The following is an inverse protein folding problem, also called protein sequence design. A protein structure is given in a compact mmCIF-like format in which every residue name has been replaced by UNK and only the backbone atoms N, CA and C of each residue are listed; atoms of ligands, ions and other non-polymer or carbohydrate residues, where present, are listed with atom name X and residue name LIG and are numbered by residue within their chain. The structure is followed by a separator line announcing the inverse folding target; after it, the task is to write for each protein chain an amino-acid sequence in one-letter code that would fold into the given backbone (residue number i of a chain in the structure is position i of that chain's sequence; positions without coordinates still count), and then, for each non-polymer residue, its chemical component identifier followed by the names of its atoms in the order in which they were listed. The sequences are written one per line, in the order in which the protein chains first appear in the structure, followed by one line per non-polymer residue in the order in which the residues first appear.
data_IF_262825209609
#
_entry.id   IF_262825209609
#
_cell.length_a   1.000
_cell.length_b   1.000
_cell.length_c   1.000
_cell.angle_alpha   90.00
_cell.angle_beta   90.00
_cell.angle_gamma   90.00
#
_symmetry.space_group_name_H-M   'P 1'
#
loop_
_entity.id
_entity.type
_entity.pdbx_description
1 polymer ?
#
# COMPACT_ATOMS: atom_id res chain seq x y z
N UNK A 1 4.29 30.13 26.74
CA UNK A 1 4.77 29.40 25.74
C UNK A 1 3.63 29.33 24.32
N UNK A 2 4.17 30.19 23.09
CA UNK A 2 2.93 30.37 21.76
C UNK A 2 3.42 29.08 21.38
N UNK A 3 2.18 28.34 21.41
CA UNK A 3 2.19 27.31 20.39
C UNK A 3 2.38 27.60 19.09
N UNK A 4 2.97 26.85 18.23
CA UNK A 4 2.93 27.75 16.78
C UNK A 4 1.56 27.47 16.38
N UNK A 5 0.77 28.93 15.52
CA UNK A 5 -0.53 29.08 14.71
C UNK A 5 -0.57 28.00 13.60
N UNK A 6 -0.40 26.62 13.79
CA UNK A 6 -0.69 25.48 12.71
C UNK A 6 -2.28 25.57 12.52
N UNK A 7 -2.63 26.06 11.16
CA UNK A 7 -3.78 25.87 10.75
C UNK A 7 -4.71 25.32 10.18
N UNK A 8 -4.18 23.69 10.11
CA UNK A 8 -4.37 22.66 9.31
C UNK A 8 -3.60 21.33 8.98
N UNK A 9 -3.89 20.40 8.84
CA UNK A 9 -3.05 19.15 8.95
C UNK A 9 -2.69 18.50 7.58
N UNK A 10 -1.70 18.45 6.59
CA UNK A 10 -1.69 17.57 5.60
C UNK A 10 -1.09 15.64 5.80
N UNK A 11 -2.64 15.14 5.38
CA UNK A 11 -1.74 13.51 5.12
C UNK A 11 -1.18 13.09 3.92
N UNK A 12 -0.30 12.17 3.88
CA UNK A 12 0.51 11.71 2.68
C UNK A 12 0.54 10.61 2.64
N UNK A 13 0.05 9.59 1.57
CA UNK A 13 0.27 8.62 1.73
C UNK A 13 0.36 7.93 0.37
N UNK A 14 1.85 7.78 0.62
CA UNK A 14 3.24 7.69 -0.88
C UNK A 14 3.58 6.74 -1.22
N UNK A 15 2.92 6.15 -2.57
CA UNK A 15 2.96 4.08 -2.88
C UNK A 15 3.95 4.11 -4.00
N UNK A 16 4.02 2.87 -4.73
CA UNK A 16 5.03 2.84 -6.11
C UNK A 16 4.49 3.25 -7.20
N UNK A 17 3.01 2.80 -7.16
CA UNK A 17 2.11 3.14 -8.22
C UNK A 17 1.19 4.91 -8.17
N UNK A 18 1.07 5.22 -6.65
CA UNK A 18 0.57 7.09 -6.62
C UNK A 18 0.43 7.49 -5.53
N UNK A 19 -0.23 8.31 -5.08
CA UNK A 19 0.35 8.48 -4.15
C UNK A 19 -1.28 9.86 -3.48
N UNK A 20 -1.35 9.53 -2.60
CA UNK A 20 -2.75 10.31 -1.90
C UNK A 20 -2.61 11.30 -0.72
N UNK A 21 -3.32 12.99 -0.90
CA UNK A 21 -2.93 13.92 0.04
C UNK A 21 -4.12 14.38 0.11
N UNK A 22 -4.35 14.28 1.51
CA UNK A 22 -5.81 15.05 2.26
C UNK A 22 -5.47 15.73 2.94
N UNK A 23 -6.34 17.26 3.03
CA UNK A 23 -6.18 18.11 4.13
C UNK A 23 -7.48 18.49 4.99
N UNK A 24 -6.57 18.65 5.62
CA UNK A 24 -7.59 18.58 7.03
C UNK A 24 -7.66 19.70 7.81
N UNK A 25 -8.83 19.86 9.09
CA UNK A 25 -8.64 20.75 10.50
C UNK A 25 -8.33 19.88 11.16
N UNK A 26 -7.66 21.14 12.54
CA UNK A 26 -6.66 20.28 13.66
C UNK A 26 -7.31 18.97 14.65
N UNK A 27 -8.84 19.20 14.12
CA UNK A 27 -9.60 17.87 15.07
C UNK A 27 -9.62 16.46 14.01
N UNK A 28 -9.00 16.49 12.73
CA UNK A 28 -8.67 15.40 11.82
C UNK A 28 -9.45 15.49 10.81
N UNK A 29 -10.82 16.18 10.49
CA UNK A 29 -11.86 16.16 9.63
C UNK A 29 -11.09 16.62 8.07
N UNK A 30 -11.40 15.84 7.47
CA UNK A 30 -11.11 16.61 6.03
C UNK A 30 -11.70 17.22 5.32
N UNK A 31 -11.32 18.10 5.02
CA UNK A 31 -11.89 19.34 4.13
C UNK A 31 -11.65 18.64 2.14
N UNK A 32 -10.13 18.20 2.06
CA UNK A 32 -9.96 17.96 0.71
C UNK A 32 -9.23 17.06 0.52
N UNK A 33 -8.92 16.25 -0.83
CA UNK A 33 -7.89 15.09 -1.38
C UNK A 33 -7.86 15.42 -2.67
N UNK A 34 -6.75 15.33 -3.01
CA UNK A 34 -6.28 14.74 -4.40
C UNK A 34 -5.07 13.63 -4.73
N UNK A 35 -4.83 12.92 -5.63
CA UNK A 35 -4.28 11.99 -6.25
C UNK A 35 -3.30 12.49 -6.81
N UNK A 36 -1.57 11.96 -6.63
CA UNK A 36 -0.54 12.71 -7.25
C UNK A 36 -0.19 11.03 -7.86
N UNK A 37 1.18 11.02 -8.63
CA UNK A 37 1.93 9.99 -9.34
C UNK A 37 2.61 9.29 -8.08
N UNK A 38 3.41 8.40 -8.58
CA UNK A 38 4.56 7.11 -7.57
C UNK A 38 5.16 8.63 -6.60
N UNK A 39 5.24 7.81 -5.59
CA UNK A 39 6.15 8.76 -4.46
C UNK A 39 7.15 7.60 -3.58
N UNK A 40 7.70 6.70 -3.87
CA UNK A 40 8.69 5.90 -3.30
C UNK A 40 9.71 6.74 -3.39
N UNK A 41 10.35 6.57 -2.06
CA UNK A 41 11.39 7.98 -2.00
C UNK A 41 12.81 6.32 -2.24
N UNK A 42 12.49 5.74 -2.24
CA UNK A 42 13.84 4.96 -2.64
C UNK A 42 14.06 4.75 -4.28
N UNK A 43 13.26 4.77 -4.47
CA UNK A 43 13.49 4.51 -6.27
C UNK A 43 13.82 5.90 -6.54
N UNK A 44 12.70 6.76 -6.63
CA UNK A 44 13.59 8.40 -6.67
C UNK A 44 12.92 9.08 -5.77
N UNK A 45 13.56 10.03 -4.79
CA UNK A 45 13.58 10.97 -4.06
C UNK A 45 12.67 12.11 -4.65
N UNK A 46 13.27 12.56 -5.48
CA UNK A 46 13.07 13.96 -6.31
C UNK A 46 11.75 14.14 -6.93
N UNK A 47 11.45 12.85 -8.21
CA UNK A 47 10.50 12.55 -8.04
C UNK A 47 9.14 12.54 -7.76
N UNK A 48 9.36 11.71 -6.59
CA UNK A 48 8.35 11.51 -4.76
C UNK A 48 7.88 12.88 -4.70
N UNK A 49 8.91 13.69 -4.06
CA UNK A 49 8.92 14.85 -3.75
C UNK A 49 7.98 15.76 -4.63
N UNK A 50 8.60 15.97 -5.28
CA UNK A 50 7.61 16.52 -7.09
C UNK A 50 6.23 16.15 -6.79
N UNK A 51 5.95 14.70 -6.89
CA UNK A 51 4.73 14.34 -7.03
C UNK A 51 3.68 14.49 -5.39
N UNK A 52 4.37 14.27 -4.65
CA UNK A 52 3.74 14.89 -3.57
C UNK A 52 3.22 16.30 -3.55
N UNK A 53 4.41 17.05 -3.40
CA UNK A 53 4.04 18.33 -3.51
C UNK A 53 3.05 18.77 -4.11
N UNK A 54 2.68 18.57 -6.27
CA UNK A 54 2.24 18.77 -6.70
C UNK A 54 0.89 18.27 -6.91
N UNK A 55 0.47 17.55 -5.80
CA UNK A 55 -1.24 16.48 -5.17
C UNK A 55 -1.37 17.27 -3.77
N UNK A 56 0.02 17.95 -3.08
CA UNK A 56 -0.47 18.86 -2.08
C UNK A 56 -1.17 20.24 -2.41
N UNK A 57 -1.00 20.67 -3.43
CA UNK A 57 -1.19 21.92 -3.98
C UNK A 57 -2.96 22.43 -4.66
N UNK A 58 -2.56 21.02 -5.32
CA UNK A 58 -4.28 20.47 -5.56
C UNK A 58 -5.19 20.35 -4.45
N UNK A 59 -5.00 19.37 -3.13
CA UNK A 59 -5.56 19.25 -2.34
C UNK A 59 -5.76 20.53 -1.57
N UNK A 60 -5.02 21.36 -1.60
CA UNK A 60 -5.22 22.77 -0.88
C UNK A 60 -5.90 23.78 -1.28
N UNK A 61 -6.08 24.02 -2.73
CA UNK A 61 -6.71 24.45 -3.69
C UNK A 61 -8.12 24.17 -3.48
N UNK A 62 -8.68 22.44 -3.94
CA UNK A 62 -9.89 21.69 -2.96
C UNK A 62 -10.50 21.95 -1.99
N UNK A 63 -9.61 22.45 -1.04
CA UNK A 63 -9.79 22.50 0.34
C UNK A 63 -10.36 24.14 0.25
N UNK A 64 -10.70 25.11 -0.87
CA UNK A 64 -10.68 26.55 -0.44
C UNK A 64 -9.63 27.50 -0.06
N UNK A 65 -8.59 26.47 0.03
CA UNK A 65 -7.07 27.58 1.02
C UNK A 65 -6.41 28.05 -0.30
N UNK A 66 -5.15 29.09 0.82
CA UNK A 66 -4.21 29.88 -0.61
C UNK A 66 -3.27 28.80 -0.33
N UNK A 67 -2.46 28.30 -1.31
CA UNK A 67 -0.81 27.58 -1.25
C UNK A 67 0.13 28.70 -0.49
N UNK A 68 -0.18 30.10 0.13
CA UNK A 68 0.78 30.61 0.96
C UNK A 68 0.34 29.76 2.18
N UNK A 69 -0.22 29.48 2.25
CA UNK A 69 -1.10 28.79 3.79
C UNK A 69 -0.17 27.48 4.28
N UNK A 70 0.28 26.62 3.32
CA UNK A 70 1.34 25.26 3.17
C UNK A 70 2.21 25.12 4.23
N UNK A 71 2.94 26.46 4.48
CA UNK A 71 3.87 26.17 5.52
C UNK A 71 3.12 26.69 6.94
N UNK A 72 2.40 26.89 7.21
CA UNK A 72 1.46 26.37 8.74
C UNK A 72 0.87 25.76 8.51
N UNK A 73 0.84 24.28 7.87
CA UNK A 73 0.49 22.74 8.00
C UNK A 73 1.39 21.77 8.89
N UNK A 74 1.13 21.43 9.63
CA UNK A 74 1.82 20.07 10.00
C UNK A 74 1.29 18.67 9.34
N UNK A 75 2.24 18.00 8.63
CA UNK A 75 2.23 17.20 7.77
C UNK A 75 2.85 15.94 8.33
N UNK A 76 2.26 15.11 7.75
CA UNK A 76 2.74 13.45 8.39
C UNK A 76 2.34 12.75 7.35
N UNK A 77 4.13 11.99 6.33
CA UNK A 77 3.79 11.61 4.98
C UNK A 77 3.81 9.76 6.02
N UNK A 78 3.64 9.44 5.32
CA UNK A 78 3.02 7.92 4.84
C UNK A 78 3.93 7.25 4.05
N UNK A 79 5.07 7.30 3.36
CA UNK A 79 5.98 6.85 2.26
C UNK A 79 6.89 5.49 2.09
N UNK A 80 6.50 4.92 1.15
CA UNK A 80 6.69 3.46 0.70
C UNK A 80 8.41 3.62 0.07
N UNK A 81 9.55 2.56 0.84
CA UNK A 81 10.64 3.29 0.53
C UNK A 81 11.36 4.20 1.71
N UNK A 82 10.65 4.62 2.55
CA UNK A 82 11.38 5.08 3.83
C UNK A 82 12.24 4.30 4.69
N UNK A 83 13.18 4.37 4.75
CA UNK A 83 14.53 3.60 5.45
C UNK A 83 15.17 3.82 6.71
N UNK A 84 14.28 4.99 7.41
CA UNK A 84 15.06 5.53 8.18
C UNK A 84 15.42 7.10 8.56
N UNK A 85 15.62 8.01 9.34
CA UNK A 85 16.23 9.29 9.68
C UNK A 85 16.81 9.93 8.72
N UNK A 86 18.00 9.16 8.02
CA UNK A 86 18.79 9.80 6.70
C UNK A 86 17.72 10.50 5.94
N UNK A 87 17.31 9.17 5.36
CA UNK A 87 15.86 9.75 4.22
C UNK A 87 15.09 10.59 4.77
N UNK A 88 14.44 10.96 5.96
CA UNK A 88 13.58 11.31 6.53
C UNK A 88 14.04 13.57 6.83
N UNK A 89 15.49 13.19 7.28
CA UNK A 89 15.92 14.84 7.29
C UNK A 89 15.84 15.48 6.00
N UNK A 90 16.40 14.66 4.84
CA UNK A 90 16.48 15.37 3.43
C UNK A 90 14.88 15.81 2.66
N UNK A 91 13.91 14.81 3.15
CA UNK A 91 12.31 14.47 2.82
C UNK A 91 11.67 16.22 3.47
N UNK A 92 12.02 15.80 5.13
CA UNK A 92 11.67 16.76 5.92
C UNK A 92 12.43 18.35 5.58
N UNK A 93 13.43 18.47 5.02
CA UNK A 93 14.33 19.61 4.41
C UNK A 93 13.73 20.08 3.24
N UNK A 94 13.47 19.55 2.38
CA UNK A 94 12.73 20.01 1.05
C UNK A 94 11.45 20.07 1.01
N UNK A 95 10.29 20.36 2.46
CA UNK A 95 9.20 20.41 2.22
C UNK A 95 8.60 21.63 2.93
N UNK A 96 7.98 22.45 2.15
CA UNK A 96 7.54 23.95 3.06
C UNK A 96 6.69 23.76 3.95
N UNK A 97 6.51 22.78 5.28
CA UNK A 97 5.44 22.47 5.74
C UNK A 97 6.14 23.06 7.08
N UNK A 98 5.26 23.95 8.12
CA UNK A 98 5.70 23.86 9.72
C UNK A 98 5.90 23.07 9.99
N UNK A 99 5.96 22.25 10.36
CA UNK A 99 6.13 20.81 10.62
C UNK A 99 6.04 19.92 10.00
N UNK A 100 6.99 19.06 9.75
CA UNK A 100 6.85 17.53 8.58
C UNK A 100 7.28 16.22 9.73
N UNK A 101 6.54 15.65 9.92
CA UNK A 101 7.01 13.98 9.99
C UNK A 101 6.69 13.05 9.28
N UNK A 102 7.98 12.09 9.06
CA UNK A 102 8.09 11.16 7.86
C UNK A 102 7.73 9.45 8.53
N UNK A 103 6.99 8.92 8.10
CA UNK A 103 7.44 7.39 8.63
C UNK A 103 7.36 6.59 7.33
N UNK A 104 7.60 5.41 7.17
CA UNK A 104 6.86 4.42 6.82
C UNK A 104 5.32 3.94 5.54
N UNK A 105 4.94 3.81 5.03
CA UNK A 105 3.42 3.78 4.49
C UNK A 105 2.63 2.70 5.47
N UNK A 106 3.92 1.72 5.95
CA UNK A 106 3.09 0.92 6.75
C UNK A 106 2.28 1.17 8.00
N UNK A 107 2.95 2.07 8.23
CA UNK A 107 2.27 2.54 10.04
C UNK A 107 1.30 3.86 9.61
N UNK A 108 1.24 4.38 8.39
CA UNK A 108 -0.08 5.02 8.34
C UNK A 108 -1.03 3.80 7.52
N UNK A 109 -0.88 2.90 7.12
CA UNK A 109 -1.87 1.77 6.59
C UNK A 109 -2.67 0.86 7.92
N UNK A 110 -1.48 1.19 9.12
CA UNK A 110 -2.06 0.23 10.28
C UNK A 110 -3.22 0.90 10.69
N UNK A 111 -2.30 2.24 11.69
CA UNK A 111 -3.34 3.37 11.70
C UNK A 111 -4.79 3.57 11.08
N UNK A 112 -4.71 3.80 9.60
CA UNK A 112 -6.11 3.59 9.32
C UNK A 112 -6.62 2.99 8.91
N UNK A 113 -6.50 1.62 9.01
CA UNK A 113 -7.17 0.42 8.71
C UNK A 113 -7.70 0.27 10.32
N UNK A 114 -7.10 -0.11 11.41
CA UNK A 114 -7.54 -0.71 12.85
C UNK A 114 -7.38 0.61 13.78
N UNK A 115 -7.29 2.01 13.50
CA UNK A 115 -6.78 2.42 14.33
C UNK A 115 -5.76 2.80 16.09
N UNK A 116 -6.43 2.43 17.04
CA UNK A 116 -5.98 1.70 18.21
C UNK A 116 -5.74 0.45 18.84
N UNK A 117 -6.48 -0.23 17.76
CA UNK A 117 -7.35 -1.55 18.29
C UNK A 117 -6.27 -2.69 18.29
N UNK A 118 -6.17 -3.38 19.25
CA UNK A 118 -5.20 -4.60 18.68
C UNK A 118 -5.99 -5.19 17.71
N UNK A 119 -5.31 -5.94 17.21
CA UNK A 119 -5.48 -6.74 15.31
C UNK A 119 -3.86 -7.07 14.42
N UNK A 120 -4.89 -7.77 13.54
CA UNK A 120 -4.00 -8.22 12.15
C UNK A 120 -4.37 -7.58 11.12
N UNK A 121 -3.40 -7.21 10.03
CA UNK A 121 -4.09 -6.27 8.71
C UNK A 121 -3.10 -7.21 7.99
N UNK A 122 -3.66 -7.55 6.92
CA UNK A 122 -3.32 -7.71 5.66
C UNK A 122 -3.26 -6.85 4.39
N UNK A 123 -3.09 -5.98 4.05
CA UNK A 123 -2.78 -5.14 2.95
C UNK A 123 -1.95 -5.46 1.68
N UNK A 124 -2.84 -5.82 0.77
CA UNK A 124 -1.98 -6.39 -0.42
C UNK A 124 -2.73 -5.44 -1.58
N UNK A 125 -1.61 -4.58 -2.15
CA UNK A 125 -1.65 -3.70 -3.06
C UNK A 125 -0.34 -4.08 -4.61
N UNK A 126 0.30 -3.26 -5.03
CA UNK A 126 1.31 -3.43 -5.68
C UNK A 126 2.32 -4.28 -5.09
N UNK A 127 2.47 -4.06 -3.58
CA UNK A 127 3.39 -4.81 -2.85
C UNK A 127 2.70 -5.51 -1.48
N UNK A 128 3.06 -5.86 -0.46
CA UNK A 128 2.59 -6.54 0.86
C UNK A 128 2.71 -5.87 2.18
N UNK A 129 1.55 -5.82 2.85
CA UNK A 129 2.00 -5.20 4.48
C UNK A 129 1.16 -6.65 5.07
N UNK A 130 2.27 -7.07 5.93
CA UNK A 130 1.67 -8.23 7.11
C UNK A 130 1.71 -7.52 8.30
N UNK A 131 0.83 -7.30 9.25
CA UNK A 131 1.28 -6.53 10.62
C UNK A 131 0.13 -6.96 11.58
N UNK A 132 0.63 -6.83 12.73
CA UNK A 132 -0.02 -7.10 14.19
C UNK A 132 0.22 -5.82 15.19
N UNK A 133 -0.76 -4.99 15.81
CA UNK A 133 -0.75 -3.99 16.43
C UNK A 133 -1.39 -4.68 17.86
N UNK A 134 -0.75 -4.67 18.66
CA UNK A 134 -1.14 -5.04 20.04
C UNK A 134 -0.38 -3.75 21.24
N UNK A 135 -1.13 -3.38 21.82
CA UNK A 135 -1.06 -2.47 22.98
C UNK A 135 -0.35 -1.50 22.54
N UNK A 136 -0.66 -1.37 20.88
CA UNK A 136 -0.05 -0.12 20.02
C UNK A 136 1.33 -0.12 19.80
N UNK A 137 2.09 -1.33 20.14
CA UNK A 137 3.15 -1.90 19.47
C UNK A 137 2.72 -2.55 17.73
N UNK A 138 3.61 -2.22 16.97
CA UNK A 138 3.51 -2.67 15.72
C UNK A 138 4.34 -3.97 15.65
N UNK A 139 4.20 -5.07 14.34
CA UNK A 139 5.44 -5.94 14.27
C UNK A 139 4.95 -6.26 12.80
N UNK A 140 5.54 -6.42 11.85
CA UNK A 140 5.27 -6.49 10.74
C UNK A 140 6.41 -7.42 9.99
N UNK A 141 5.84 -8.23 8.84
CA UNK A 141 6.15 -9.11 8.25
C UNK A 141 6.01 -8.88 6.82
N UNK A 142 6.92 -9.31 5.96
CA UNK A 142 7.62 -9.13 4.59
C UNK A 142 7.56 -7.50 4.13
N UNK A 143 6.73 -7.27 2.78
CA UNK A 143 7.22 -5.69 2.49
C UNK A 143 8.92 -5.63 2.36
N UNK A 144 9.81 -6.50 2.07
CA UNK A 144 10.94 -6.19 1.74
C UNK A 144 11.42 -5.49 0.04
N UNK A 145 10.87 -4.79 -0.63
CA UNK A 145 10.58 -4.85 -1.65
C UNK A 145 10.50 -6.13 -2.62
N UNK A 146 9.55 -6.11 -4.00
CA UNK A 146 9.57 -7.04 -4.66
C UNK A 146 10.15 -7.82 -5.42
N UNK A 147 11.67 -7.43 -5.22
CA UNK A 147 12.56 -7.77 -6.13
C UNK A 147 12.91 -8.86 -5.13
N UNK A 148 12.70 -8.93 -4.03
CA UNK A 148 12.76 -10.27 -2.90
C UNK A 148 11.90 -10.73 -2.00
N UNK A 149 11.04 -10.23 -2.44
CA UNK A 149 9.50 -10.34 -1.40
C UNK A 149 8.27 -9.95 -1.76
N UNK A 150 7.64 -9.28 -1.29
CA UNK A 150 6.09 -9.14 -1.62
C UNK A 150 4.95 -10.04 -2.22
N UNK A 151 5.36 -11.29 -1.61
CA UNK A 151 4.64 -12.57 -2.03
C UNK A 151 3.41 -12.64 -1.83
N UNK A 152 2.25 -13.10 -2.39
CA UNK A 152 0.69 -12.56 -2.70
C UNK A 152 0.18 -10.75 -2.42
N UNK A 153 1.06 -10.28 -2.99
CA UNK A 153 0.82 -8.90 -3.88
C UNK A 153 0.43 -9.02 -4.94
N UNK A 154 -0.19 -7.77 -5.52
CA UNK A 154 -0.39 -7.64 -7.04
C UNK A 154 0.48 -7.89 -8.49
N UNK A 155 2.01 -7.18 -7.74
CA UNK A 155 3.39 -7.60 -8.70
C UNK A 155 3.49 -8.90 -8.46
N UNK A 156 3.36 -9.66 -7.12
CA UNK A 156 3.86 -11.37 -7.17
C UNK A 156 3.14 -11.94 -8.33
N UNK A 157 1.12 -12.04 -8.23
CA UNK A 157 0.81 -12.46 -8.95
C UNK A 157 1.18 -12.00 -10.23
N UNK A 158 1.09 -10.99 -10.77
CA UNK A 158 1.12 -10.66 -11.90
C UNK A 158 2.58 -11.53 -12.87
N UNK A 159 3.18 -11.12 -12.07
CA UNK A 159 4.67 -11.86 -12.41
C UNK A 159 4.26 -13.07 -12.80
N UNK A 160 3.44 -13.95 -11.69
CA UNK A 160 3.70 -15.30 -11.59
C UNK A 160 2.52 -15.93 -12.67
N UNK A 161 1.73 -14.84 -12.96
CA UNK A 161 0.69 -15.42 -14.35
C UNK A 161 1.21 -15.25 -15.40
N UNK A 162 2.52 -14.72 -15.79
CA UNK A 162 3.38 -14.28 -16.99
C UNK A 162 4.25 -15.75 -17.23
N UNK A 163 4.62 -16.14 -15.48
CA UNK A 163 5.70 -17.20 -15.70
C UNK A 163 5.06 -18.51 -15.70
N UNK A 164 3.74 -18.72 -15.24
CA UNK A 164 3.03 -19.71 -15.81
C UNK A 164 2.22 -19.68 -17.08
N UNK A 165 2.30 -19.06 -17.88
CA UNK A 165 2.29 -18.49 -19.61
C UNK A 165 2.80 -18.83 -20.18
N UNK A 166 4.26 -18.73 -19.95
CA UNK A 166 5.58 -18.83 -20.48
C UNK A 166 5.70 -20.37 -20.39
N UNK A 167 5.77 -21.44 -19.70
CA UNK A 167 5.47 -22.62 -19.01
C UNK A 167 4.13 -23.20 -19.74
N UNK A 168 3.63 -23.04 -19.90
CA UNK A 168 2.02 -23.25 -20.77
C UNK A 168 2.75 -23.10 -21.93
N UNK A 169 2.93 -22.22 -23.01
CA UNK A 169 3.67 -21.93 -24.19
C UNK A 169 4.47 -23.57 -24.49
N UNK A 170 5.70 -23.59 -23.46
CA UNK A 170 6.75 -24.76 -23.65
C UNK A 170 5.63 -26.41 -23.29
N UNK A 171 4.16 -26.24 -22.98
CA UNK A 171 4.03 -27.32 -22.75
C UNK A 171 4.39 -28.33 -21.19
N UNK A 172 4.74 -27.69 -20.29
CA UNK A 172 5.08 -27.80 -18.87
C UNK A 172 4.12 -27.73 -18.17
N UNK A 173 2.96 -26.62 -18.39
CA UNK A 173 1.79 -26.77 -17.27
C UNK A 173 0.87 -26.86 -18.51
N UNK A 174 -0.50 -27.14 -17.94
CA UNK A 174 -1.32 -27.10 -19.11
C UNK A 174 -1.60 -25.90 -18.80
N UNK A 175 -1.97 -25.23 -20.23
CA UNK A 175 -2.77 -24.13 -20.73
C UNK A 175 -4.04 -23.81 -20.08
N UNK A 176 -4.45 -22.24 -19.49
CA UNK A 176 -5.97 -21.97 -19.27
C UNK A 176 -6.40 -20.75 -19.43
N UNK A 177 -7.41 -20.75 -19.21
CA UNK A 177 -8.02 -19.20 -19.96
C UNK A 177 -7.46 -18.43 -19.28
N UNK A 178 -6.74 -18.03 -18.49
CA UNK A 178 -5.38 -16.83 -17.92
C UNK A 178 -4.38 -17.24 -18.59
N UNK A 179 -3.99 -18.28 -18.77
CA UNK A 179 -2.41 -17.99 -19.77
C UNK A 179 -2.97 -17.50 -21.23
N UNK A 180 -3.94 -18.13 -21.55
CA UNK A 180 -4.81 -17.19 -22.93
C UNK A 180 -4.36 -16.10 -23.22
N UNK A 181 -5.27 -15.25 -22.31
CA UNK A 181 -5.18 -13.51 -21.50
C UNK A 181 -4.07 -13.07 -21.73
N UNK A 182 -3.59 -13.92 -21.11
CA UNK A 182 -1.84 -13.21 -20.91
C UNK A 182 -0.95 -13.04 -22.20
N UNK A 183 -1.41 -14.17 -23.04
CA UNK A 183 -0.99 -14.07 -24.55
C UNK A 183 -1.55 -13.22 -25.19
N UNK A 184 -2.75 -12.88 -25.07
CA UNK A 184 -3.50 -12.22 -26.18
C UNK A 184 -3.28 -10.82 -25.59
N UNK A 185 -2.92 -10.21 -23.82
CA UNK A 185 -3.02 -8.93 -23.66
C UNK A 185 -1.62 -8.37 -24.44
N UNK A 186 -1.01 -9.57 -24.09
CA UNK A 186 1.21 -8.83 -24.50
C UNK A 186 1.72 -9.39 -25.56
N UNK A 187 0.90 -9.54 -26.83
CA UNK A 187 1.29 -10.29 -27.76
C UNK A 187 1.92 -11.85 -28.05
N UNK A 188 1.15 -12.02 -27.74
CA UNK A 188 2.21 -14.07 -27.51
C UNK A 188 3.23 -13.96 -26.25
N UNK A 189 4.39 -15.11 -26.84
CA UNK A 189 5.30 -15.30 -25.58
C UNK A 189 6.20 -14.10 -26.32
N UNK A 190 6.94 -13.75 -26.96
CA UNK A 190 7.84 -12.51 -27.64
C UNK A 190 7.53 -11.27 -26.70
N UNK A 191 6.36 -10.90 -26.45
CA UNK A 191 5.57 -9.77 -25.91
C UNK A 191 5.78 -9.72 -24.23
N UNK A 192 5.42 -10.94 -23.96
CA UNK A 192 5.85 -11.29 -22.31
C UNK A 192 7.14 -11.02 -22.16
N UNK A 193 7.56 -11.31 -22.56
CA UNK A 193 9.75 -11.12 -22.75
C UNK A 193 9.52 -9.93 -22.87
N UNK A 194 9.36 -9.09 -24.06
CA UNK A 194 9.63 -7.54 -23.86
C UNK A 194 8.87 -6.78 -23.13
N UNK A 195 7.75 -7.21 -22.48
CA UNK A 195 7.31 -6.70 -21.50
C UNK A 195 8.25 -6.60 -19.79
N UNK A 196 8.83 -7.85 -19.62
CA UNK A 196 9.11 -7.98 -18.58
C UNK A 196 10.72 -7.46 -18.11
N UNK A 197 10.86 -7.37 -19.16
CA UNK A 197 12.45 -6.28 -19.33
C UNK A 197 12.37 -5.09 -18.80
N UNK A 198 10.92 -4.55 -18.70
CA UNK A 198 10.94 -2.82 -18.63
C UNK A 198 10.15 -2.75 -17.52
N UNK A 199 9.35 -3.67 -17.14
CA UNK A 199 8.36 -3.84 -16.36
C UNK A 199 8.86 -2.98 -14.90
N UNK A 200 7.81 -2.42 -14.43
CA UNK A 200 8.26 -2.23 -12.72
C UNK A 200 7.27 -3.18 -12.14
N UNK A 201 7.58 -3.14 -10.44
CA UNK A 201 6.45 -3.82 -9.79
C UNK A 201 4.99 -3.52 -10.10
N UNK A 202 4.50 -2.05 -10.15
CA UNK A 202 3.15 -1.68 -10.66
C UNK A 202 2.53 -2.25 -11.79
N UNK A 203 3.40 -2.54 -13.11
CA UNK A 203 3.11 -2.95 -14.00
C UNK A 203 2.72 -4.59 -14.41
N UNK A 204 3.51 -5.03 -13.42
CA UNK A 204 2.96 -6.59 -12.80
C UNK A 204 1.53 -6.53 -12.35
N UNK A 205 1.62 -5.20 -11.34
CA UNK A 205 0.04 -5.10 -10.64
C UNK A 205 -1.04 -5.40 -11.27
N UNK A 206 -0.92 -4.73 -12.43
CA UNK A 206 -1.95 -4.35 -13.64
C UNK A 206 -2.42 -5.83 -13.98
N UNK A 207 -1.77 -6.60 -13.70
CA UNK A 207 -1.94 -7.98 -13.97
C UNK A 207 -3.26 -9.09 -13.13
N UNK A 208 -2.98 -8.72 -11.78
CA UNK A 208 -3.47 -8.93 -11.03
C UNK A 208 -5.32 -9.55 -11.13
N UNK A 209 -6.21 -8.40 -11.21
CA UNK A 209 -7.25 -8.50 -11.63
C UNK A 209 -7.68 -9.67 -12.20
N UNK A 210 -7.13 -9.64 -13.29
CA UNK A 210 -7.30 -10.95 -14.63
C UNK A 210 -6.65 -12.10 -13.44
N UNK A 211 -5.60 -12.41 -12.96
CA UNK A 211 -5.51 -13.41 -11.93
C UNK A 211 -6.36 -13.73 -10.43
N UNK A 212 -7.35 -12.67 -9.91
CA UNK A 212 -8.15 -12.83 -9.22
C UNK A 212 -9.60 -13.29 -9.99
N UNK A 213 -9.36 -12.66 -10.99
CA UNK A 213 -11.01 -12.81 -11.71
C UNK A 213 -11.37 -14.30 -12.34
N UNK A 214 -10.22 -15.17 -12.74
CA UNK A 214 -10.02 -16.42 -13.18
C UNK A 214 -9.99 -17.39 -12.42
N UNK A 215 -9.77 -16.75 -11.33
CA UNK A 215 -9.45 -18.11 -10.46
C UNK A 215 -10.48 -17.76 -9.78
N UNK A 216 -11.38 -17.05 -9.65
CA UNK A 216 -13.14 -17.33 -9.12
C UNK A 216 -13.83 -17.84 -10.07
N UNK A 217 -13.33 -17.68 -10.69
CA UNK A 217 -14.03 -18.59 -12.00
C UNK A 217 -13.63 -20.31 -12.62
N UNK A 218 -12.68 -20.73 -11.53
CA UNK A 218 -12.05 -22.20 -11.31
C UNK A 218 -10.94 -22.45 -12.70
N UNK A 219 -9.96 -21.23 -13.04
CA UNK A 219 -8.63 -21.18 -13.73
C UNK A 219 -8.08 -22.09 -12.90
N UNK A 220 -7.02 -23.36 -13.49
CA UNK A 220 -6.40 -23.67 -12.71
C UNK A 220 -5.24 -22.74 -12.05
N UNK A 221 -4.86 -22.08 -13.11
CA UNK A 221 -3.29 -21.58 -13.02
C UNK A 221 -4.02 -20.11 -12.09
N UNK A 222 -4.84 -19.48 -12.51
CA UNK A 222 -5.38 -18.13 -11.13
C UNK A 222 -5.43 -18.83 -9.81
N UNK A 223 -6.01 -20.02 -10.30
CA UNK A 223 -6.31 -20.87 -8.47
C UNK A 223 -5.09 -21.04 -7.73
N UNK A 224 -4.10 -21.69 -8.45
CA UNK A 224 -2.84 -22.00 -7.79
C UNK A 224 -1.77 -20.90 -7.31
N UNK A 225 -2.28 -19.55 -8.41
CA UNK A 225 -1.51 -18.47 -7.45
C UNK A 225 -2.12 -17.83 -6.41
N UNK A 226 -3.09 -18.02 -6.18
CA UNK A 226 -4.67 -17.36 -4.94
C UNK A 226 -3.86 -18.85 -3.98
N UNK A 227 -3.74 -19.78 -4.16
CA UNK A 227 -3.35 -21.06 -2.96
C UNK A 227 -2.28 -20.76 -2.28
N UNK A 228 -1.02 -20.40 -3.58
CA UNK A 228 0.34 -20.38 -2.70
C UNK A 228 0.55 -19.06 -2.11
N UNK A 229 -0.70 -17.82 -2.79
CA UNK A 229 -0.48 -16.86 -1.93
C UNK A 229 -1.06 -16.39 -0.92
N UNK A 230 -1.89 -17.42 -0.46
CA UNK A 230 -3.04 -17.42 1.07
C UNK A 230 -1.80 -18.60 2.12
N UNK A 231 -0.85 -19.68 1.45
CA UNK A 231 -0.19 -20.65 2.06
C UNK A 231 1.05 -19.39 2.80
N UNK A 232 1.31 -18.69 1.94
CA UNK A 232 2.33 -17.26 2.64
C UNK A 232 1.67 -16.39 3.48
N UNK A 233 0.76 -16.00 3.16
CA UNK A 233 -0.37 -14.95 4.20
C UNK A 233 -0.60 -16.15 5.58
N UNK A 234 -0.54 -17.33 5.57
CA UNK A 234 -1.44 -17.90 6.83
C UNK A 234 -0.37 -18.56 7.41
N UNK A 235 1.05 -18.57 6.82
CA UNK A 235 2.60 -18.68 7.57
C UNK A 235 3.44 -17.33 8.17
N UNK A 236 2.71 -16.36 7.70
CA UNK A 236 2.88 -14.95 8.59
C UNK A 236 2.37 -15.13 9.59
N UNK A 237 1.08 -15.16 9.13
CA UNK A 237 -0.19 -14.64 10.64
C UNK A 237 0.21 -15.76 11.66
N UNK A 238 0.51 -17.42 11.12
CA UNK A 238 1.16 -17.75 12.43
C UNK A 238 2.62 -17.44 12.63
N UNK A 239 3.42 -16.46 12.30
CA UNK A 239 4.66 -16.01 12.68
C UNK A 239 4.40 -14.94 13.25
N UNK A 240 3.30 -13.95 13.23
CA UNK A 240 2.88 -13.05 14.43
C UNK A 240 1.69 -13.37 15.16
N UNK A 241 1.74 -15.04 15.82
CA UNK A 241 0.91 -15.39 16.47
C UNK A 241 -0.73 -15.03 16.60
N UNK A 242 -1.59 -14.96 15.50
CA UNK A 242 -2.81 -14.88 15.18
C UNK A 242 -3.53 -16.15 15.90
N UNK A 243 -4.13 -15.77 16.76
CA UNK A 243 -5.12 -16.64 17.02
C UNK A 243 -6.30 -17.15 16.74
N UNK A 244 -7.42 -17.72 16.61
CA UNK A 244 -9.16 -18.16 16.56
C UNK A 244 -9.80 -16.54 17.24
N UNK A 245 -10.25 -16.30 16.53
CA UNK A 245 -11.35 -14.83 17.12
C UNK A 245 -10.38 -14.03 17.44
N UNK A 246 -8.89 -13.68 16.96
CA UNK A 246 -8.58 -12.13 16.59
C UNK A 246 -9.00 -11.36 15.38
N UNK A 247 -8.48 -9.75 15.23
CA UNK A 247 -9.29 -9.37 14.52
C UNK A 247 -8.47 -9.48 13.51
N UNK A 248 -8.97 -9.45 12.00
CA UNK A 248 -8.00 -9.56 10.69
C UNK A 248 -9.10 -8.29 9.97
N UNK A 249 -8.00 -7.87 10.02
CA UNK A 249 -8.17 -6.85 8.49
C UNK A 249 -7.89 -7.27 7.15
N UNK A 250 -8.64 -7.65 5.85
CA UNK A 250 -7.61 -7.77 5.04
C UNK A 250 -8.36 -6.41 3.72
N UNK A 251 -7.22 -5.78 3.36
CA UNK A 251 -7.52 -4.22 2.50
C UNK A 251 -6.05 -4.38 1.37
N UNK A 252 -6.15 -3.44 0.52
CA UNK A 252 -5.86 -3.60 -0.97
C UNK A 252 -6.71 -3.85 -1.96
N UNK A 253 -5.85 -3.66 -3.08
CA UNK A 253 -6.78 -4.04 -4.17
C UNK A 253 -6.72 -5.69 -4.31
N UNK A 254 -6.29 -6.72 -3.59
CA UNK A 254 -5.91 -7.94 -3.95
C UNK A 254 -6.15 -8.57 -2.45
N UNK A 255 -6.02 -8.04 -1.47
CA UNK A 255 -6.25 -8.70 0.15
C UNK A 255 -7.41 -9.48 0.12
N UNK A 256 -8.79 -8.32 -0.06
CA UNK A 256 -10.13 -9.14 0.26
C UNK A 256 -9.97 -10.26 -0.58
N UNK A 257 -9.73 -10.39 -1.62
CA UNK A 257 -9.72 -11.59 -2.48
C UNK A 257 -9.33 -12.91 -1.94
N UNK A 258 -8.41 -12.95 -1.08
CA UNK A 258 -7.51 -13.94 -0.45
C UNK A 258 -8.79 -14.50 0.68
N UNK A 259 -9.77 -13.83 1.43
CA UNK A 259 -10.36 -14.59 2.08
C UNK A 259 -10.92 -15.87 1.99
N UNK A 260 -11.32 -16.25 1.53
CA UNK A 260 -11.98 -17.11 0.53
C UNK A 260 -11.04 -18.44 0.40
N UNK A 261 -9.02 -18.19 0.20
CA UNK A 261 -8.16 -18.82 -0.13
C UNK A 261 -7.85 -19.34 1.43
N UNK A 262 -7.96 -18.55 2.80
CA UNK A 262 -7.90 -18.84 3.99
C UNK A 262 -8.18 -19.32 4.87
N UNK A 263 -7.34 -20.06 5.90
CA UNK A 263 -7.98 -21.13 6.85
C UNK A 263 -9.25 -20.22 7.25
N UNK A 264 -9.95 -21.10 7.85
CA UNK A 264 -11.40 -21.15 8.26
C UNK A 264 -11.20 -20.21 10.15
N UNK A 265 -10.22 -20.76 10.23
CA UNK A 265 -9.77 -20.26 11.68
C UNK A 265 -9.35 -19.00 12.07
N UNK A 266 -8.83 -18.91 11.07
CA UNK A 266 -8.27 -17.13 10.50
C UNK A 266 -8.90 -16.15 10.18
N UNK A 267 -9.90 -16.77 9.19
CA UNK A 267 -11.07 -15.79 9.00
C UNK A 267 -12.42 -15.68 9.66
N UNK A 268 -12.25 -15.98 11.11
CA UNK A 268 -13.54 -16.08 11.94
C UNK A 268 -13.65 -14.63 12.36
N UNK A 269 -12.68 -13.64 12.58
CA UNK A 269 -13.00 -12.72 12.40
C UNK A 269 -12.64 -11.53 12.12
N UNK A 270 -13.05 -11.41 10.38
CA UNK A 270 -12.94 -10.45 9.46
C UNK A 270 -13.62 -9.67 9.82
N UNK A 271 -12.71 -7.78 9.61
CA UNK A 271 -13.21 -6.79 9.87
C UNK A 271 -12.79 -5.95 8.29
N UNK A 272 -13.83 -5.28 8.30
CA UNK A 272 -13.66 -4.00 7.31
C UNK A 272 -12.38 -2.79 8.04
N UNK A 273 -11.60 -2.31 6.81
CA UNK A 273 -10.88 -1.51 7.38
C UNK A 273 -11.55 -0.26 7.62
N UNK A 274 -11.44 0.35 9.19
CA UNK A 274 -12.10 1.39 9.44
C UNK A 274 -11.71 3.01 8.54
N UNK A 275 -10.57 2.85 8.16
CA UNK A 275 -10.18 3.39 6.93
C UNK A 275 -9.03 3.62 6.08
N UNK A 276 -8.27 4.14 5.30
CA UNK A 276 -7.04 4.10 4.19
C UNK A 276 -6.10 4.64 5.17
N UNK A 277 -5.22 4.48 4.21
CA UNK A 277 -3.62 4.79 5.14
C UNK A 277 -3.60 6.33 4.81
N UNK A 278 -4.39 7.20 3.55
CA UNK A 278 -4.53 8.74 4.17
C UNK A 278 -4.64 9.10 5.31
N UNK A 279 -6.27 8.36 5.61
CA UNK A 279 -6.82 8.41 7.37
C UNK A 279 -5.67 8.33 8.09
N UNK A 280 -4.82 7.40 8.17
CA UNK A 280 -4.00 7.16 9.41
C UNK A 280 -2.91 8.57 9.49
N UNK A 281 -2.66 8.77 8.11
CA UNK A 281 -2.02 9.98 7.81
C UNK A 281 -2.13 11.28 8.51
N UNK A 282 -3.71 11.57 8.07
CA UNK A 282 -4.20 12.30 9.07
C UNK A 282 -4.03 12.01 10.68
N UNK A 283 -4.69 10.92 10.93
CA UNK A 283 -4.66 10.67 12.71
C UNK A 283 -3.35 11.28 12.94
N UNK A 284 -2.03 10.64 12.52
CA UNK A 284 -0.44 10.81 12.64
C UNK A 284 -0.41 12.06 13.07
N UNK A 285 -0.92 12.93 11.97
CA UNK A 285 -0.38 14.62 11.81
C UNK A 285 -0.97 14.94 12.67
N UNK A 286 -2.66 14.86 13.36
CA UNK A 286 -3.06 15.22 14.49
C UNK A 286 -1.97 14.77 15.64
N UNK A 287 -1.87 13.58 16.20
CA UNK A 287 -0.58 13.92 16.78
C UNK A 287 0.41 14.32 17.05
N UNK A 288 1.39 14.71 15.80
CA UNK A 288 2.20 15.27 15.42
C UNK A 288 2.11 17.22 15.89
N UNK A 289 0.67 17.31 15.74
CA UNK A 289 -0.03 19.11 15.96
C UNK A 289 0.11 19.13 17.59
N UNK A 290 -0.63 17.97 18.56
CA UNK A 290 -0.41 18.06 19.79
C UNK A 290 0.82 17.23 20.42
N UNK A 291 1.88 17.25 19.53
CA UNK A 291 3.26 17.38 20.23
C UNK A 291 4.08 18.78 20.33
N UNK A 292 4.68 19.17 21.52
CA UNK A 292 5.64 20.54 21.61
C UNK A 292 6.70 20.03 20.82
N UNK A 293 6.91 21.09 19.82
CA UNK A 293 8.92 21.35 19.01
C UNK A 293 9.76 20.89 19.89
#
# INVERSE_FOLDING_TARGET
MTHPDFSYLIGVDGGGTGCRVAVATLDGRILAEAKGARANVSTDCAEALTNIMRATHEAVQKAGLSTADIDRAVAHLGLAGYTGPEIGGQITAALPFAKSVVSEDTNTTIIGAIEQEDGYIIALGTGTIIARQKAGQQTCIGGWCYQVSDQASGAWLGHGALEQTLLAVDGIVTASPLSQRMLEKLGGAPGIVQFSLKAQPGDFATLAPDVVGTASAGDAIGTALMVRGAEYLDSALRALDHQTGDILCLSGGVGPHYAPYLPSDRTGNLTSAKGRAVDGAIALAVRAAAQPQ
#
